data_IF_612437624121
#
_entry.id   IF_612437624121
#
_cell.length_a   1.000
_cell.length_b   1.000
_cell.length_c   1.000
_cell.angle_alpha   90.00
_cell.angle_beta   90.00
_cell.angle_gamma   90.00
#
_symmetry.space_group_name_H-M   'P 1'
#
loop_
_entity.id
_entity.type
_entity.pdbx_description
1 polymer ?
#
# COMPACT_ATOMS: atom_id res chain seq x y z
N UNK A 1 6.63 -13.75 -6.10
CA UNK A 1 5.69 -13.06 -5.21
C UNK A 1 5.76 -11.53 -5.91
N UNK A 2 4.59 -11.25 -6.09
CA UNK A 2 4.12 -9.85 -6.25
C UNK A 2 3.78 -9.20 -5.00
N UNK A 3 3.36 -7.59 -5.22
CA UNK A 3 2.88 -6.89 -3.97
C UNK A 3 1.49 -7.40 -3.98
N UNK A 4 0.60 -7.69 -4.61
CA UNK A 4 -0.61 -8.14 -4.70
C UNK A 4 -0.93 -9.38 -4.37
N UNK A 5 0.08 -10.41 -4.49
CA UNK A 5 0.23 -11.84 -3.85
C UNK A 5 0.83 -11.49 -2.54
N UNK A 6 1.47 -10.98 -1.83
CA UNK A 6 1.89 -10.74 -0.47
C UNK A 6 0.54 -10.01 -0.13
N UNK A 7 -0.09 -9.48 -0.45
CA UNK A 7 -1.74 -8.34 0.40
C UNK A 7 -2.38 -9.94 0.49
N UNK A 8 -2.67 -10.69 -0.76
CA UNK A 8 -3.52 -12.12 -0.56
C UNK A 8 -2.67 -12.76 0.81
N UNK A 9 -1.88 -13.14 1.04
CA UNK A 9 -1.12 -14.32 1.99
C UNK A 9 -1.49 -13.36 3.34
N UNK A 10 -0.69 -12.41 3.41
CA UNK A 10 -1.29 -11.45 4.64
C UNK A 10 -2.96 -11.12 4.91
N UNK A 11 -3.86 -11.31 3.75
CA UNK A 11 -5.32 -11.51 4.80
C UNK A 11 -5.62 -12.49 5.53
N UNK A 12 -4.49 -13.66 5.05
CA UNK A 12 -5.30 -15.12 5.49
C UNK A 12 -4.40 -15.05 7.11
N UNK A 13 -2.96 -14.16 7.68
CA UNK A 13 -2.60 -14.47 9.10
C UNK A 13 -3.51 -13.21 9.76
N UNK A 14 -3.85 -13.41 10.71
CA UNK A 14 -4.10 -12.65 12.51
C UNK A 14 -3.18 -11.81 13.19
N UNK A 15 -3.35 -10.80 12.29
CA UNK A 15 -2.57 -9.71 13.06
C UNK A 15 -2.94 -9.11 13.98
N UNK A 16 -1.98 -9.32 15.37
CA UNK A 16 -2.25 -8.90 16.88
C UNK A 16 -2.32 -7.31 16.28
N UNK A 17 -1.66 -6.69 15.50
CA UNK A 17 -1.69 -5.13 15.29
C UNK A 17 -2.49 -4.79 14.29
N UNK A 18 -3.35 -3.50 14.32
CA UNK A 18 -3.33 -2.91 12.90
C UNK A 18 -2.29 -2.60 12.68
N UNK A 19 -2.03 -3.38 11.19
CA UNK A 19 -1.29 -2.77 10.31
C UNK A 19 -1.34 -2.06 9.04
N UNK A 20 -0.53 -0.67 9.29
CA UNK A 20 -0.79 -0.13 7.75
C UNK A 20 -0.07 -0.11 6.81
N UNK A 21 -0.86 -0.31 5.45
CA UNK A 21 -0.26 -0.89 4.21
C UNK A 21 -0.28 0.32 3.37
N UNK A 22 1.04 1.12 2.69
CA UNK A 22 1.20 1.46 1.33
C UNK A 22 1.62 1.10 0.69
N UNK A 23 1.05 1.18 -1.30
CA UNK A 23 1.85 0.56 -2.02
C UNK A 23 2.75 1.52 -2.54
N UNK A 24 3.54 0.95 -3.16
CA UNK A 24 4.19 2.00 -3.62
C UNK A 24 4.72 1.38 -5.31
N UNK A 25 4.71 2.11 -6.36
CA UNK A 25 4.31 1.54 -7.74
C UNK A 25 4.98 2.90 -8.71
N UNK A 26 5.81 2.64 -9.73
CA UNK A 26 5.92 3.11 -10.74
C UNK A 26 5.00 3.60 -12.00
N UNK A 27 3.81 2.42 -11.53
CA UNK A 27 2.58 2.25 -12.66
C UNK A 27 1.52 2.92 -12.27
N UNK A 28 1.11 4.07 -13.04
CA UNK A 28 -0.35 5.21 -12.70
C UNK A 28 -1.08 4.14 -12.85
N UNK A 29 -1.53 3.02 -13.25
CA UNK A 29 -2.30 2.25 -14.25
C UNK A 29 -3.68 2.52 -12.94
N UNK A 30 -4.96 2.73 -13.57
CA UNK A 30 -5.85 3.15 -12.64
C UNK A 30 -6.35 1.67 -12.10
N UNK A 31 -6.03 0.69 -12.59
CA UNK A 31 -6.15 -0.85 -12.23
C UNK A 31 -5.71 -1.04 -10.71
N UNK A 32 -4.66 -0.87 -10.58
CA UNK A 32 -3.83 -1.20 -9.37
C UNK A 32 -4.38 0.28 -8.17
N UNK A 33 -4.67 1.00 -9.00
CA UNK A 33 -5.13 2.40 -7.75
C UNK A 33 -6.35 1.79 -6.96
N UNK A 34 -7.59 1.20 -8.09
CA UNK A 34 -8.94 1.14 -7.82
C UNK A 34 -8.64 -0.14 -6.66
N UNK A 35 -8.03 -1.25 -7.20
CA UNK A 35 -7.43 -2.42 -6.60
C UNK A 35 -7.25 -2.01 -5.08
N UNK A 36 -6.26 -1.03 -4.85
CA UNK A 36 -6.15 -0.77 -3.38
C UNK A 36 -6.75 0.72 -3.03
N UNK A 37 -7.88 0.90 -2.74
CA UNK A 37 -8.97 1.93 -2.65
C UNK A 37 -9.95 0.61 -1.78
N UNK A 38 -10.21 -0.82 -2.48
CA UNK A 38 -11.69 -1.30 -2.04
C UNK A 38 -10.94 -2.40 -0.20
N UNK A 39 -9.49 -2.11 -0.18
CA UNK A 39 -9.00 -2.52 0.95
C UNK A 39 -8.70 -1.57 2.28
N UNK A 40 -9.75 -2.24 3.46
CA UNK A 40 -9.49 -0.91 4.46
C UNK A 40 -8.25 -1.01 5.43
N UNK A 41 -6.96 -1.57 4.86
CA UNK A 41 -6.06 -1.57 5.50
C UNK A 41 -4.87 -1.27 4.00
N UNK A 42 -5.31 -0.47 3.57
CA UNK A 42 -4.59 0.08 2.82
C UNK A 42 -4.46 1.47 2.94
N UNK A 43 -3.82 2.31 2.93
CA UNK A 43 -3.70 4.20 3.79
C UNK A 43 -3.73 4.77 2.26
N UNK A 44 -2.76 4.05 1.56
CA UNK A 44 -2.98 4.93 0.26
C UNK A 44 -1.61 4.29 -0.88
N UNK A 45 -1.70 5.11 -1.85
CA UNK A 45 -0.92 4.48 -2.97
C UNK A 45 0.15 5.87 -3.32
N UNK A 46 1.53 5.28 -2.93
CA UNK A 46 2.67 6.62 -3.55
C UNK A 46 3.35 5.74 -5.18
N UNK A 47 3.19 7.07 -5.74
CA UNK A 47 3.88 6.83 -7.12
C UNK A 47 5.85 7.16 -7.50
N UNK A 48 6.47 6.35 -8.20
CA UNK A 48 7.58 6.35 -7.68
C UNK A 48 8.40 7.59 -9.35
N UNK A 49 9.23 8.06 -9.02
CA UNK A 49 10.25 8.06 -8.21
C UNK A 49 9.63 8.92 -6.55
N UNK A 50 9.97 8.43 -5.68
CA UNK A 50 9.37 9.05 -4.12
C UNK A 50 10.94 10.12 -3.84
N UNK A 51 9.95 10.96 -3.53
CA UNK A 51 10.88 12.05 -2.77
C UNK A 51 10.47 12.05 -1.14
N UNK A 52 11.98 12.43 -0.85
CA UNK A 52 11.59 12.47 1.25
C UNK A 52 10.57 13.14 1.52
N UNK A 53 9.81 13.77 1.16
CA UNK A 53 9.11 14.99 1.22
C UNK A 53 7.35 14.08 1.42
N UNK A 54 7.32 13.06 0.54
CA UNK A 54 6.23 12.13 0.64
C UNK A 54 6.23 11.00 1.39
N UNK A 55 7.36 10.65 1.55
CA UNK A 55 7.60 9.96 2.90
C UNK A 55 7.30 10.27 4.45
N UNK A 56 7.16 11.23 4.36
CA UNK A 56 6.93 11.97 5.92
C UNK A 56 5.85 12.00 5.90
N UNK A 57 5.25 12.90 5.01
CA UNK A 57 3.78 12.72 4.89
C UNK A 57 2.77 11.34 5.51
N UNK A 58 3.79 10.07 5.36
CA UNK A 58 3.01 8.78 5.60
C UNK A 58 3.61 8.67 6.78
N UNK A 59 4.31 8.65 7.35
CA UNK A 59 5.27 8.18 8.43
C UNK A 59 5.11 8.83 9.92
N UNK A 60 4.94 10.20 9.65
CA UNK A 60 4.87 10.98 10.89
C UNK A 60 3.21 11.68 10.59
N UNK A 61 2.31 10.91 10.41
CA UNK A 61 0.92 11.61 10.57
C UNK A 61 0.37 10.02 11.72
#
# INVERSE_FOLDING_TARGET
MNGWQFLGELSNIALDRRSEICIVSFSVDPVDVNRGQNSDKIRGYLIKPLKSNQLEKILFI
#
